data_IF_666848266313
#
_entry.id   IF_666848266313
#
_cell.length_a   1.000
_cell.length_b   1.000
_cell.length_c   1.000
_cell.angle_alpha   90.00
_cell.angle_beta   90.00
_cell.angle_gamma   90.00
#
_symmetry.space_group_name_H-M   'P 1'
#
loop_
_entity.id
_entity.type
_entity.pdbx_description
1 polymer ?
#
# COMPACT_ATOMS: atom_id res chain seq x y z
N UNK A 1 -8.22 -0.93 -16.06
CA UNK A 1 -8.43 -0.98 -14.88
C UNK A 1 -9.69 -1.45 -13.74
N UNK A 2 -10.71 -2.06 -14.54
CA UNK A 2 -11.43 -3.60 -13.93
C UNK A 2 -10.84 -4.70 -13.86
N UNK A 3 -10.00 -5.04 -14.64
CA UNK A 3 -9.33 -6.41 -14.41
C UNK A 3 -8.08 -6.51 -13.19
N UNK A 4 -7.85 -4.82 -13.16
CA UNK A 4 -6.88 -4.44 -11.94
C UNK A 4 -7.44 -4.50 -10.41
N UNK A 5 -8.64 -3.82 -10.68
CA UNK A 5 -9.37 -3.92 -9.51
C UNK A 5 -9.90 -5.34 -8.89
N UNK A 6 -10.73 -6.23 -9.81
CA UNK A 6 -10.70 -7.73 -9.78
C UNK A 6 -9.31 -8.71 -9.21
N UNK A 7 -8.24 -8.31 -9.47
CA UNK A 7 -7.25 -9.01 -9.53
C UNK A 7 -7.09 -8.44 -7.91
N UNK A 8 -6.66 -7.73 -7.27
CA UNK A 8 -6.50 -7.04 -6.05
C UNK A 8 -7.96 -7.66 -5.18
N UNK A 9 -9.17 -7.41 -5.04
CA UNK A 9 -9.98 -7.99 -4.48
C UNK A 9 -9.69 -9.97 -4.38
N UNK A 10 -9.56 -10.27 -5.44
CA UNK A 10 -9.23 -11.99 -5.79
C UNK A 10 -8.19 -12.41 -4.34
N UNK A 11 -7.20 -11.09 -4.55
CA UNK A 11 -5.88 -11.19 -3.85
C UNK A 11 -6.12 -11.36 -2.44
N UNK A 12 -7.31 -10.09 -1.74
CA UNK A 12 -7.87 -9.65 -1.11
C UNK A 12 -8.51 -11.15 -0.21
N UNK A 13 -9.37 -11.45 -0.66
CA UNK A 13 -9.82 -12.48 -0.49
C UNK A 13 -8.51 -13.56 -0.17
N UNK A 14 -7.91 -14.21 -0.79
CA UNK A 14 -7.29 -15.46 -0.68
C UNK A 14 -6.19 -15.07 0.57
N UNK A 15 -5.85 -13.84 0.80
CA UNK A 15 -4.68 -12.92 1.47
C UNK A 15 -5.48 -13.81 3.00
N UNK A 16 -6.89 -13.37 2.85
CA UNK A 16 -7.55 -13.43 4.26
C UNK A 16 -8.04 -14.85 4.74
N UNK A 17 -7.99 -15.75 3.22
CA UNK A 17 -8.34 -17.01 3.73
C UNK A 17 -6.98 -17.91 4.32
N UNK A 18 -5.58 -17.53 3.88
CA UNK A 18 -4.74 -18.34 4.05
C UNK A 18 -3.57 -17.69 4.69
N UNK A 19 -3.78 -16.28 4.71
CA UNK A 19 -2.25 -16.11 5.87
C UNK A 19 -2.30 -16.59 7.03
N UNK A 20 -1.11 -16.89 7.20
CA UNK A 20 -0.64 -17.90 8.24
C UNK A 20 -0.23 -17.07 10.03
N UNK A 21 0.03 -15.47 9.84
CA UNK A 21 0.73 -14.71 11.07
C UNK A 21 -0.49 -14.65 11.78
N UNK A 22 -0.41 -13.68 12.70
CA UNK A 22 -1.41 -12.86 14.15
C UNK A 22 -1.68 -11.47 13.92
N UNK A 23 -1.11 -10.71 12.90
CA UNK A 23 -1.01 -9.55 13.00
C UNK A 23 -2.28 -9.05 12.49
N UNK A 24 -2.55 -7.80 13.10
CA UNK A 24 -3.91 -6.92 12.69
C UNK A 24 -4.09 -6.05 12.14
N UNK A 25 -2.56 -5.80 11.41
CA UNK A 25 -2.18 -4.49 10.83
C UNK A 25 -0.99 -5.40 9.74
N UNK A 26 -1.28 -5.09 8.52
CA UNK A 26 -0.65 -5.63 7.28
C UNK A 26 -0.59 -5.70 6.43
N UNK A 27 0.31 -5.60 5.24
CA UNK A 27 0.33 -4.82 3.59
C UNK A 27 1.08 -6.33 2.88
N UNK A 28 0.91 -6.23 1.55
CA UNK A 28 1.18 -7.14 0.85
C UNK A 28 1.94 -6.84 -0.63
N UNK A 29 2.35 -7.12 -1.06
CA UNK A 29 3.08 -7.27 -1.85
C UNK A 29 4.10 -7.98 -2.43
N UNK A 30 3.91 -8.25 -4.15
CA UNK A 30 4.05 -9.31 -5.42
C UNK A 30 5.76 -9.18 -4.63
N UNK A 31 6.72 -9.91 -4.74
CA UNK A 31 8.15 -10.41 -4.53
C UNK A 31 8.71 -10.08 -6.12
N UNK A 32 8.07 -9.92 -7.22
CA UNK A 32 8.77 -9.74 -8.64
C UNK A 32 7.31 -9.32 -9.62
N UNK A 33 8.09 -8.85 -10.41
CA UNK A 33 6.70 -7.86 -11.14
C UNK A 33 6.11 -9.00 -12.08
N UNK A 34 4.81 -8.17 -12.14
CA UNK A 34 3.83 -8.92 -12.35
C UNK A 34 2.80 -8.41 -13.05
N UNK A 35 2.02 -8.75 -14.29
CA UNK A 35 0.76 -7.83 -15.32
C UNK A 35 0.25 -7.83 -14.38
N UNK A 36 -0.69 -8.88 -13.47
CA UNK A 36 -1.96 -8.58 -12.71
C UNK A 36 -2.01 -7.61 -11.97
N UNK A 37 -0.99 -6.71 -11.78
CA UNK A 37 -0.73 -5.88 -11.02
C UNK A 37 0.15 -4.29 -11.88
N UNK A 38 -0.32 -4.57 -12.70
CA UNK A 38 0.47 -3.39 -13.46
C UNK A 38 1.89 -2.56 -13.22
N UNK A 39 3.04 -3.32 -12.30
CA UNK A 39 4.01 -2.88 -11.88
C UNK A 39 4.90 -3.18 -12.23
N UNK A 40 6.04 -2.15 -13.16
CA UNK A 40 7.42 -2.63 -13.35
C UNK A 40 7.80 -2.88 -11.94
N UNK A 41 9.55 -3.90 -12.73
CA UNK A 41 10.46 -3.93 -11.78
C UNK A 41 10.83 -2.55 -10.71
N UNK A 42 11.01 -1.37 -11.44
CA UNK A 42 11.19 -0.49 -10.96
C UNK A 42 10.45 0.44 -9.85
N UNK A 43 9.37 0.11 -10.26
CA UNK A 43 8.10 0.71 -9.39
C UNK A 43 8.06 -0.18 -8.41
N UNK A 44 7.88 -1.56 -8.61
CA UNK A 44 7.41 -2.00 -7.58
C UNK A 44 9.01 -2.26 -6.47
N UNK A 45 10.17 -1.88 -6.46
CA UNK A 45 11.07 -1.62 -6.11
C UNK A 45 10.82 -0.42 -5.02
N UNK A 46 10.37 0.48 -5.43
CA UNK A 46 9.94 1.47 -4.89
C UNK A 46 8.59 1.38 -3.92
N UNK A 47 7.76 0.52 -4.04
CA UNK A 47 6.83 0.65 -3.50
C UNK A 47 7.52 -0.58 -2.18
N UNK A 48 8.31 -1.54 -2.38
CA UNK A 48 8.56 -2.17 -1.46
C UNK A 48 9.64 -1.16 0.23
N UNK A 49 10.30 -0.19 -0.71
CA UNK A 49 10.85 0.64 0.24
C UNK A 49 10.24 1.47 1.05
N UNK A 50 9.35 2.22 0.26
CA UNK A 50 8.11 2.79 0.94
C UNK A 50 7.41 2.07 2.72
N UNK A 51 7.49 0.73 2.19
CA UNK A 51 7.02 -0.45 3.74
C UNK A 51 8.30 -0.47 4.22
N UNK A 52 9.59 -1.01 4.05
CA UNK A 52 10.46 -1.14 4.34
C UNK A 52 10.96 -0.17 5.39
N UNK A 53 10.82 1.18 5.24
CA UNK A 53 11.23 2.42 6.14
C UNK A 53 10.07 3.12 6.86
N UNK A 54 8.72 2.25 7.00
CA UNK A 54 7.40 2.68 7.72
C UNK A 54 7.72 2.05 8.93
N UNK A 55 7.36 2.87 9.79
CA UNK A 55 7.79 2.47 11.42
C UNK A 55 6.43 1.68 11.71
N UNK A 56 5.02 1.81 11.01
CA UNK A 56 4.28 0.37 11.50
C UNK A 56 4.72 -0.62 11.37
N UNK A 57 5.01 -1.11 10.19
CA UNK A 57 5.74 -2.15 10.06
C UNK A 57 7.20 -2.81 10.77
N UNK A 58 6.56 -3.90 11.22
CA UNK A 58 8.42 -4.23 12.35
C UNK A 58 9.28 -5.65 11.48
N UNK A 59 8.23 -6.36 10.68
CA UNK A 59 8.58 -8.12 10.57
C UNK A 59 7.77 -7.72 8.77
N UNK A 60 9.00 -8.68 8.34
CA UNK A 60 8.51 -8.60 6.93
C UNK A 60 8.99 -10.82 6.40
N UNK A 61 7.50 -11.51 5.82
CA UNK A 61 7.58 -12.53 5.53
C UNK A 61 7.30 -12.73 4.26
N UNK A 62 7.73 -13.87 3.72
CA UNK A 62 7.52 -14.43 2.74
C UNK A 62 5.91 -15.57 2.64
N UNK A 63 5.09 -15.29 1.65
CA UNK A 63 4.34 -16.42 1.54
C UNK A 63 3.63 -16.34 -0.05
N UNK A 64 3.66 -17.55 -0.33
CA UNK A 64 2.72 -18.10 -1.66
C UNK A 64 1.43 -17.71 -1.80
N UNK A 65 1.08 -17.31 -2.56
CA UNK A 65 -0.45 -17.10 -2.25
C UNK A 65 -0.96 -17.13 -4.30
N UNK A 66 -1.66 -17.82 -4.35
CA UNK A 66 -2.27 -18.40 -6.00
C UNK A 66 -0.72 -18.28 -7.09
N UNK A 67 0.16 -19.20 -6.56
CA UNK A 67 1.33 -19.02 -7.05
C UNK A 67 2.03 -17.90 -7.52
N UNK A 68 1.98 -16.84 -7.14
CA UNK A 68 2.77 -15.85 -6.69
C UNK A 68 3.39 -15.62 -5.12
N UNK A 69 4.39 -15.43 -5.48
CA UNK A 69 5.37 -15.04 -3.98
C UNK A 69 4.91 -13.98 -3.74
N UNK A 70 4.40 -13.65 -2.38
CA UNK A 70 4.63 -12.29 -1.91
C UNK A 70 5.49 -11.93 -0.66
N UNK A 71 5.79 -10.43 0.09
CA UNK A 71 6.04 -10.42 0.82
C UNK A 71 4.89 -9.46 1.88
N UNK A 72 4.47 -10.04 3.50
CA UNK A 72 3.77 -9.87 3.67
C UNK A 72 4.37 -8.53 5.15
N UNK A 73 4.03 -7.61 4.95
CA UNK A 73 4.70 -7.04 6.12
C UNK A 73 3.57 -7.05 7.27
N UNK A 74 4.10 -6.49 7.94
CA UNK A 74 3.45 -7.46 9.64
C UNK A 74 3.76 -6.02 10.67
N UNK A 75 2.70 -5.32 11.10
CA UNK A 75 3.32 -4.76 12.11
C UNK A 75 2.34 -4.18 13.12
N UNK A 76 2.24 -3.00 13.96
CA UNK A 76 1.38 -2.54 14.65
C UNK A 76 1.24 -0.53 14.25
N UNK A 77 -0.34 -0.40 13.91
CA UNK A 77 -0.23 0.91 13.58
C UNK A 77 0.01 1.72 14.93
N UNK A 78 -0.08 1.18 16.08
CA UNK A 78 0.18 1.94 17.33
C UNK A 78 1.91 2.39 17.54
N UNK A 79 2.48 2.09 16.17
CA UNK A 79 3.79 2.85 16.03
C UNK A 79 3.73 3.78 15.70
N UNK A 80 2.75 3.94 14.10
CA UNK A 80 3.34 5.48 13.44
C UNK A 80 2.44 6.62 14.51
N UNK A 81 1.54 5.72 15.78
CA UNK A 81 0.27 7.01 16.52
C UNK A 81 1.29 7.41 17.75
N UNK A 82 1.97 7.08 18.06
CA UNK A 82 2.82 7.01 19.47
C UNK A 82 3.22 9.18 19.24
N UNK A 83 3.68 9.02 18.34
CA UNK A 83 4.11 10.60 17.73
C UNK A 83 2.89 11.41 17.65
N UNK A 84 1.96 11.00 16.90
CA UNK A 84 0.45 11.76 16.64
C UNK A 84 -0.08 12.05 18.26
N UNK A 85 -0.37 11.05 18.75
CA UNK A 85 -1.01 11.57 19.80
C UNK A 85 -0.52 12.40 20.89
N UNK A 86 1.23 12.06 21.08
CA UNK A 86 1.47 13.37 21.62
C UNK A 86 1.61 14.78 21.21
N UNK A 87 1.09 14.97 20.14
CA UNK A 87 0.87 16.51 19.61
C UNK A 87 -0.52 17.05 19.25
N UNK A 88 -1.49 15.65 19.43
CA UNK A 88 -2.84 16.57 18.85
C UNK A 88 -3.88 15.48 19.87
N UNK A 89 -4.43 15.72 20.83
CA UNK A 89 -5.26 15.64 21.57
C UNK A 89 -6.68 15.12 21.12
N UNK A 90 -6.85 15.70 19.66
CA UNK A 90 -8.52 15.47 18.49
C UNK A 90 -7.97 14.61 17.83
N UNK A 91 -6.86 13.74 18.25
CA UNK A 91 -6.33 12.54 17.08
C UNK A 91 -7.59 11.86 16.43
N UNK A 92 -7.74 11.49 15.13
CA UNK A 92 -8.31 10.55 14.99
C UNK A 92 -7.81 9.45 14.61
N UNK A 93 -8.58 7.86 13.86
CA UNK A 93 -7.53 7.08 13.66
C UNK A 93 -7.30 7.10 12.18
N UNK A 94 -6.26 6.41 12.06
CA UNK A 94 -5.80 6.00 10.60
C UNK A 94 -5.45 4.66 10.07
N UNK A 95 -6.38 5.03 9.12
CA UNK A 95 -6.28 2.65 8.64
C UNK A 95 -5.65 3.14 7.45
N UNK A 96 -4.67 2.55 7.16
CA UNK A 96 -3.80 2.22 6.28
C UNK A 96 -4.70 1.98 5.01
N UNK A 97 -4.49 2.31 3.91
CA UNK A 97 -5.51 1.88 2.69
C UNK A 97 -4.15 1.06 1.78
N UNK A 98 -4.38 -0.30 1.53
CA UNK A 98 -3.43 -1.49 0.80
C UNK A 98 -2.67 -0.40 -0.53
N UNK A 99 -1.40 -0.82 0.02
CA UNK A 99 -0.58 -0.62 -1.12
C UNK A 99 -1.02 -0.62 -3.17
N UNK A 100 -1.39 -2.13 -2.86
CA UNK A 100 -1.91 -2.29 -4.51
C UNK A 100 -3.17 -1.49 -4.40
N UNK A 101 -3.96 -0.99 -3.52
CA UNK A 101 -5.27 -0.31 -3.88
C UNK A 101 -5.19 1.35 -4.18
N UNK A 102 -3.93 1.50 -3.27
CA UNK A 102 -3.34 2.85 -3.60
C UNK A 102 -2.59 2.99 -5.42
N UNK A 103 -1.63 2.68 -5.35
CA UNK A 103 -1.26 2.33 -6.53
C UNK A 103 -2.23 2.04 -7.83
N UNK A 104 -3.33 1.04 -7.81
CA UNK A 104 -4.95 1.49 -8.42
C UNK A 104 -5.29 2.57 -9.14
N UNK A 105 -5.42 3.56 -7.60
CA UNK A 105 -5.53 4.71 -7.32
C UNK A 105 -5.00 5.62 -8.49
N UNK A 106 -3.87 5.84 -8.16
CA UNK A 106 -3.11 6.56 -8.83
C UNK A 106 -2.86 6.10 -10.17
N UNK A 107 -2.99 4.59 -10.44
CA UNK A 107 -2.76 4.23 -12.15
C UNK A 107 -4.25 4.87 -13.02
N UNK A 108 -5.54 4.97 -11.95
CA UNK A 108 -6.80 5.03 -12.63
C UNK A 108 -6.31 6.89 -12.71
N UNK A 109 -5.94 7.38 -11.72
CA UNK A 109 -5.75 8.89 -12.15
C UNK A 109 -5.08 9.59 -13.46
N UNK A 110 -3.93 8.52 -13.55
CA UNK A 110 -2.89 8.91 -14.86
C UNK A 110 -3.45 8.16 -16.05
N UNK A 111 -4.14 7.19 -16.38
CA UNK A 111 -5.17 6.75 -17.15
C UNK A 111 -6.18 7.68 -17.73
N UNK A 112 -6.83 8.53 -17.15
CA UNK A 112 -8.00 9.34 -17.17
C UNK A 112 -7.43 11.18 -17.71
N UNK A 113 -6.25 10.59 -17.71
CA UNK A 113 -5.69 12.38 -17.82
C UNK A 113 -5.21 12.81 -16.86
N UNK A 114 -5.21 12.53 -15.74
CA UNK A 114 -4.66 13.70 -14.33
C UNK A 114 -3.63 13.53 -14.35
N UNK A 115 -2.75 15.08 -14.22
CA UNK A 115 -1.71 15.34 -14.10
C UNK A 115 -1.35 15.73 -12.26
N UNK A 116 -2.48 15.71 -11.56
CA UNK A 116 -2.44 15.85 -10.06
C UNK A 116 -3.18 15.27 -9.69
N UNK A 117 -2.30 15.04 -8.21
CA UNK A 117 -3.42 14.22 -7.09
C UNK A 117 -3.07 14.66 -5.79
N UNK A 118 -4.49 15.51 -5.31
CA UNK A 118 -4.10 16.08 -4.18
C UNK A 118 -4.78 15.24 -2.33
N UNK A 119 -4.20 14.73 -1.74
CA UNK A 119 -4.65 13.68 -0.95
C UNK A 119 -4.96 14.11 0.65
N UNK A 120 -5.73 14.78 0.38
CA UNK A 120 -6.79 15.11 2.08
C UNK A 120 -7.05 13.82 3.01
N UNK A 121 -6.40 14.37 4.06
CA UNK A 121 -6.35 12.99 5.65
C UNK A 121 -5.07 12.22 4.51
N UNK A 122 -3.95 12.32 4.91
CA UNK A 122 -3.41 11.69 3.75
C UNK A 122 -2.74 10.09 4.75
N UNK A 123 -2.82 10.17 6.18
CA UNK A 123 -2.25 9.51 6.25
C UNK A 123 -0.49 9.55 6.73
N UNK A 124 -0.08 8.36 6.18
CA UNK A 124 1.27 7.83 5.84
C UNK A 124 1.77 8.28 4.98
N UNK A 125 1.05 8.85 3.97
CA UNK A 125 0.96 9.93 2.62
C UNK A 125 1.27 8.65 1.37
N UNK A 126 1.08 7.08 1.74
CA UNK A 126 1.21 6.14 0.07
C UNK A 126 0.33 6.48 -0.71
N UNK A 127 -0.74 6.80 -0.83
CA UNK A 127 -1.57 7.66 -2.07
C UNK A 127 -1.13 8.48 -2.68
N UNK A 128 -0.54 9.16 -2.12
CA UNK A 128 0.46 10.31 -3.02
C UNK A 128 1.95 9.75 -3.24
N UNK A 129 2.63 9.41 -2.32
CA UNK A 129 3.77 8.24 -3.44
C UNK A 129 3.93 7.47 -4.14
N UNK A 130 2.36 6.71 -4.48
CA UNK A 130 2.09 6.03 -5.64
C UNK A 130 1.87 7.16 -6.71
N UNK A 131 1.05 8.30 -6.42
CA UNK A 131 1.03 9.00 -7.62
C UNK A 131 2.74 9.46 -8.14
N UNK A 132 3.13 9.97 -6.84
CA UNK A 132 4.88 10.40 -7.33
C UNK A 132 5.74 9.32 -8.46
N UNK A 133 5.76 8.32 -7.41
CA UNK A 133 6.18 7.19 -8.52
C UNK A 133 5.96 7.05 -9.97
N UNK A 134 4.13 7.42 -10.23
CA UNK A 134 3.55 7.28 -11.64
C UNK A 134 4.15 8.75 -12.51
N UNK A 135 5.06 9.48 -11.55
CA UNK A 135 5.29 10.44 -12.41
C UNK A 135 4.20 12.05 -12.45
N UNK A 136 2.78 11.23 -11.31
CA UNK A 136 2.39 12.77 -11.08
C UNK A 136 2.54 13.53 -9.95
N UNK A 137 2.03 14.91 -10.25
CA UNK A 137 2.49 15.97 -9.59
C UNK A 137 1.16 15.46 -8.02
N UNK A 138 1.99 15.49 -7.10
CA UNK A 138 1.30 14.94 -6.01
C UNK A 138 1.30 15.76 -4.79
N UNK A 139 0.48 16.42 -4.08
CA UNK A 139 0.60 16.73 -2.59
C UNK A 139 -0.75 16.00 -1.35
N UNK A 140 -0.07 16.10 -0.28
CA UNK A 140 -1.17 15.70 0.94
C UNK A 140 -0.55 16.29 2.16
N UNK A 141 -1.98 15.95 2.40
CA UNK A 141 -2.29 17.51 3.88
C UNK A 141 -2.62 16.07 4.95
#
# INVERSE_FOLDING_TARGET
MEKYSKNVCELKYEFVKTYKGNSHTTEILPNMPTDSFLINEKQLSLLHKFLDVNPIYSTHISQKISDIEYTISEGDLNNYWIDSIKHDASYAPFYPTWMLSAWGLALAAKNFGFEKIIDIGSGDGRIAYCGKVLGLDTSSI
#
